data_IF_084753765036
#
_entry.id   IF_084753765036
#
_cell.length_a   1.000
_cell.length_b   1.000
_cell.length_c   1.000
_cell.angle_alpha   90.00
_cell.angle_beta   90.00
_cell.angle_gamma   90.00
#
_symmetry.space_group_name_H-M   'P 1'
#
loop_
_entity.id
_entity.type
_entity.pdbx_description
1 polymer ?
#
# COMPACT_ATOMS: atom_id res chain seq x y z
N UNK A 1 14.64 -7.35 -31.58
CA UNK A 1 14.02 -7.74 -29.64
C UNK A 1 12.89 -6.54 -29.86
N UNK A 2 12.06 -6.56 -30.01
CA UNK A 2 10.65 -5.45 -29.42
C UNK A 2 10.11 -5.63 -27.97
N UNK A 3 10.55 -4.57 -27.41
CA UNK A 3 10.00 -4.36 -26.06
C UNK A 3 8.69 -4.05 -26.35
N UNK A 4 7.80 -5.05 -25.93
CA UNK A 4 6.17 -4.51 -25.80
C UNK A 4 5.96 -3.80 -24.75
N UNK A 5 5.92 -2.41 -24.51
CA UNK A 5 5.88 -1.98 -23.57
C UNK A 5 3.87 -2.14 -22.71
N UNK A 6 3.42 -3.50 -22.33
CA UNK A 6 1.79 -3.58 -21.84
C UNK A 6 2.14 -1.94 -20.90
N UNK A 7 0.98 -1.56 -20.96
CA UNK A 7 0.60 -0.40 -20.78
C UNK A 7 0.23 -1.10 -19.24
N UNK A 8 0.59 -1.67 -18.17
CA UNK A 8 -0.33 -2.49 -16.94
C UNK A 8 -0.47 -1.04 -16.00
N UNK A 9 -1.71 -1.43 -15.56
CA UNK A 9 -1.80 -0.02 -15.15
C UNK A 9 -1.91 -0.76 -13.44
N UNK A 10 -0.36 -0.20 -13.47
CA UNK A 10 0.24 -0.43 -11.87
C UNK A 10 0.86 0.92 -11.64
N UNK A 11 0.24 1.91 -11.13
CA UNK A 11 0.80 3.09 -10.63
C UNK A 11 1.84 2.77 -9.14
N UNK A 12 3.02 3.27 -9.33
CA UNK A 12 3.92 3.23 -8.11
C UNK A 12 4.70 4.17 -8.00
N UNK A 13 4.92 4.46 -6.67
CA UNK A 13 6.13 5.29 -5.86
C UNK A 13 6.60 4.51 -5.02
N UNK A 14 8.01 5.65 -4.80
CA UNK A 14 9.37 5.06 -3.58
C UNK A 14 8.84 5.89 -2.59
N UNK A 15 8.12 7.43 -2.30
CA UNK A 15 8.27 8.62 -1.77
C UNK A 15 7.49 8.17 -0.17
N UNK A 16 7.83 8.02 0.77
CA UNK A 16 6.88 7.75 2.05
C UNK A 16 6.35 8.81 1.95
N UNK A 17 4.91 8.51 2.78
CA UNK A 17 3.80 9.46 2.99
C UNK A 17 3.08 9.77 1.25
N UNK A 18 3.27 8.70 0.66
CA UNK A 18 2.32 8.73 -0.79
C UNK A 18 0.57 8.23 0.38
N UNK A 19 0.04 8.64 -0.46
CA UNK A 19 -1.32 8.53 -0.44
C UNK A 19 -2.22 8.23 -1.76
N UNK A 20 -2.97 7.17 -1.71
CA UNK A 20 -3.97 6.53 -2.62
C UNK A 20 -5.11 5.59 -2.16
N UNK A 21 -6.06 5.61 -3.35
CA UNK A 21 -7.43 5.41 -2.73
C UNK A 21 -7.04 3.49 -2.44
N UNK A 22 -7.52 2.83 -1.99
CA UNK A 22 -7.48 1.09 -1.75
C UNK A 22 -8.56 0.96 -3.08
N UNK A 23 -7.67 -0.15 -3.92
CA UNK A 23 -8.81 -0.46 -5.00
C UNK A 23 -10.36 -1.16 -4.59
N UNK A 24 -11.68 -0.48 -5.02
CA UNK A 24 -12.73 -1.36 -4.67
C UNK A 24 -13.46 -0.94 -3.53
N UNK A 25 -12.40 0.48 -2.73
CA UNK A 25 -13.06 1.09 -1.43
C UNK A 25 -12.80 2.58 -1.55
N UNK A 26 -13.60 3.09 -0.36
CA UNK A 26 -13.89 4.63 -0.40
C UNK A 26 -12.34 4.70 0.61
N UNK A 27 -11.19 3.91 0.82
CA UNK A 27 -10.62 4.38 1.84
C UNK A 27 -9.25 4.91 1.20
N UNK A 28 -9.09 5.54 1.01
CA UNK A 28 -8.11 6.24 0.99
C UNK A 28 -6.66 5.70 2.07
N UNK A 29 -5.44 5.22 1.43
CA UNK A 29 -4.60 4.92 2.69
C UNK A 29 -3.38 6.09 2.30
N UNK A 30 -2.59 6.46 3.14
CA UNK A 30 -1.11 7.35 3.02
C UNK A 30 -0.20 6.06 3.86
N UNK A 31 0.82 5.74 3.46
CA UNK A 31 1.25 5.16 3.26
C UNK A 31 3.36 5.38 3.58
N UNK A 32 3.44 5.43 5.53
CA UNK A 32 4.99 5.34 5.33
C UNK A 32 5.44 4.23 5.81
N UNK A 33 6.60 4.07 5.51
CA UNK A 33 7.46 2.92 5.72
C UNK A 33 6.92 1.93 7.57
N UNK A 34 6.78 2.64 8.35
CA UNK A 34 6.39 2.02 9.68
C UNK A 34 4.84 2.44 10.28
N UNK A 35 3.91 3.37 9.00
CA UNK A 35 2.86 3.78 9.67
C UNK A 35 2.10 3.37 8.29
N UNK A 36 0.72 2.87 8.92
CA UNK A 36 -0.01 3.04 7.24
C UNK A 36 -1.50 4.47 8.07
N UNK A 37 -2.20 5.11 7.79
CA UNK A 37 -3.42 6.06 7.74
C UNK A 37 -4.45 5.90 7.11
N UNK A 38 -5.62 5.15 7.52
CA UNK A 38 -6.52 5.03 6.45
C UNK A 38 -7.62 6.30 6.80
N UNK A 39 -8.16 6.88 6.02
CA UNK A 39 -9.38 7.66 5.77
C UNK A 39 -10.79 7.59 5.12
N UNK A 40 -11.64 7.02 5.69
CA UNK A 40 -12.75 6.76 4.54
C UNK A 40 -13.71 8.09 4.33
N UNK A 41 -13.00 8.31 2.54
CA UNK A 41 -13.61 9.59 2.31
C UNK A 41 -15.06 9.50 1.68
N UNK A 42 -15.73 8.56 2.48
CA UNK A 42 -17.29 8.54 2.20
C UNK A 42 -18.12 8.88 3.18
N UNK A 43 -17.13 8.57 4.57
CA UNK A 43 -17.91 8.70 5.85
C UNK A 43 -17.95 10.51 6.14
N UNK A 44 -18.80 10.90 6.37
CA UNK A 44 -19.38 11.98 7.07
C UNK A 44 -18.17 12.87 7.94
N UNK A 45 -18.65 12.18 9.08
CA UNK A 45 -17.39 11.74 10.55
C UNK A 45 -15.65 12.09 9.98
N UNK A 46 -15.15 11.45 8.56
CA UNK A 46 -13.74 10.89 8.23
C UNK A 46 -13.24 10.48 9.20
N UNK A 47 -14.14 8.98 9.56
CA UNK A 47 -13.30 7.95 10.57
C UNK A 47 -12.12 7.52 9.57
N UNK A 48 -11.20 7.81 10.72
CA UNK A 48 -9.92 7.59 9.99
C UNK A 48 -9.17 6.55 11.71
N UNK A 49 -7.79 5.20 11.52
CA UNK A 49 -7.23 4.99 11.89
C UNK A 49 -6.04 4.34 11.41
N UNK A 50 -5.03 4.37 12.13
CA UNK A 50 -3.44 4.26 11.85
C UNK A 50 -3.08 2.57 12.30
N UNK A 51 -2.27 1.90 11.73
CA UNK A 51 -1.76 1.01 11.73
C UNK A 51 -0.10 0.87 11.81
N UNK A 52 0.12 0.55 12.69
CA UNK A 52 2.03 0.40 13.04
C UNK A 52 2.57 -0.85 12.62
N UNK A 53 3.61 -0.67 11.96
CA UNK A 53 4.34 -1.94 11.68
C UNK A 53 5.39 -1.98 12.96
N UNK A 54 5.65 -3.17 13.19
CA UNK A 54 7.12 -3.43 14.05
C UNK A 54 8.36 -3.43 13.06
N UNK A 55 8.55 -2.27 12.68
CA UNK A 55 9.87 -2.39 11.86
C UNK A 55 10.69 -1.55 12.47
N UNK A 56 12.09 -1.88 12.23
CA UNK A 56 13.05 -1.69 13.35
C UNK A 56 14.54 -1.04 12.39
N UNK A 57 14.67 0.39 12.06
CA UNK A 57 15.56 0.79 11.82
C UNK A 57 15.67 1.56 10.14
N UNK A 58 16.00 1.82 9.39
CA UNK A 58 16.49 2.52 8.16
C UNK A 58 15.82 1.88 6.90
N UNK A 59 14.73 2.25 6.32
CA UNK A 59 14.14 1.47 5.40
C UNK A 59 14.70 1.44 3.69
N UNK A 60 15.05 0.66 2.98
CA UNK A 60 15.93 0.73 1.72
C UNK A 60 14.91 0.35 0.97
N UNK A 61 14.80 0.92 -0.48
CA UNK A 61 14.13 0.03 -1.69
C UNK A 61 12.78 -0.29 -1.42
N UNK A 62 12.45 1.53 -0.33
CA UNK A 62 10.60 1.31 -0.33
C UNK A 62 9.83 1.58 -1.63
N UNK A 63 8.77 0.74 -1.96
CA UNK A 63 8.43 0.60 -3.39
C UNK A 63 6.67 0.58 -2.27
N UNK A 64 5.77 1.43 -3.00
CA UNK A 64 4.03 1.29 -3.10
C UNK A 64 4.08 0.83 -4.22
N UNK A 65 3.31 0.22 -5.09
CA UNK A 65 2.32 -0.45 -6.23
C UNK A 65 0.92 -0.40 -6.29
N UNK A 66 0.27 -0.15 -6.66
CA UNK A 66 -0.91 0.27 -6.84
C UNK A 66 -1.41 -0.69 -8.11
N UNK A 67 -1.69 -1.88 -7.77
CA UNK A 67 -2.27 -2.99 -8.70
C UNK A 67 -4.11 -2.99 -9.14
N UNK A 68 -4.44 -2.24 -10.05
CA UNK A 68 -5.88 -2.15 -10.48
C UNK A 68 -6.34 -3.34 -11.11
N UNK A 69 -5.34 -3.96 -11.88
CA UNK A 69 -5.71 -5.54 -12.51
C UNK A 69 -5.99 -6.42 -11.46
N UNK A 70 -5.40 -6.26 -9.97
CA UNK A 70 -5.73 -7.64 -8.67
C UNK A 70 -6.09 -6.74 -7.86
N UNK A 71 -6.51 -5.58 -7.81
CA UNK A 71 -7.50 -4.67 -7.09
C UNK A 71 -6.28 -4.95 -5.77
N UNK A 72 -5.36 -4.23 -5.42
CA UNK A 72 -4.48 -4.30 -4.17
C UNK A 72 -3.63 -3.32 -4.29
N UNK A 73 -3.36 -2.89 -3.25
CA UNK A 73 -1.98 -2.37 -3.28
C UNK A 73 -0.94 -2.99 -2.54
N UNK A 74 0.19 -3.28 -3.28
CA UNK A 74 1.59 -3.63 -2.69
C UNK A 74 2.49 -3.15 -2.11
N UNK A 75 3.21 -2.93 -0.72
CA UNK A 75 4.13 -2.45 -0.06
C UNK A 75 5.48 -3.09 0.06
N UNK A 76 6.40 -2.69 -0.25
CA UNK A 76 7.47 -3.57 -0.15
C UNK A 76 9.50 -2.41 0.24
N UNK A 77 9.75 -3.05 0.86
CA UNK A 77 11.14 -2.58 1.42
C UNK A 77 11.88 -3.48 2.01
N UNK A 78 13.57 -3.26 2.46
CA UNK A 78 14.48 -3.68 3.37
C UNK A 78 14.90 -2.56 4.20
N UNK A 79 15.25 -4.04 5.22
CA UNK A 79 15.21 -3.20 6.67
C UNK A 79 16.16 -3.96 7.36
N UNK A 80 16.82 -3.73 8.47
CA UNK A 80 18.03 -4.38 9.20
C UNK A 80 17.75 -5.94 9.32
N UNK A 81 16.61 -6.13 9.40
CA UNK A 81 16.49 -7.51 10.01
C UNK A 81 16.46 -8.25 8.89
N UNK A 82 15.70 -7.80 7.77
CA UNK A 82 15.68 -8.65 6.45
C UNK A 82 14.45 -7.75 5.15
N UNK A 83 13.63 -8.36 4.36
CA UNK A 83 13.18 -7.69 4.08
C UNK A 83 11.41 -7.70 3.99
N UNK A 84 10.17 -6.54 4.06
CA UNK A 84 9.13 -6.78 3.92
C UNK A 84 7.90 -6.87 3.05
N UNK A 85 7.12 -7.61 2.59
CA UNK A 85 5.92 -7.41 1.74
C UNK A 85 5.03 -7.82 2.25
N UNK A 86 3.62 -6.65 2.19
CA UNK A 86 2.24 -6.61 2.22
C UNK A 86 1.36 -5.87 1.42
N UNK A 87 0.43 -6.71 1.11
CA UNK A 87 -0.69 -6.65 0.40
C UNK A 87 -1.75 -5.80 1.23
N UNK A 88 -2.06 -4.70 0.75
CA UNK A 88 -3.87 -3.75 1.17
C UNK A 88 -4.61 -4.13 0.33
N UNK A 89 -5.83 -4.79 0.54
CA UNK A 89 -6.35 -5.49 -0.60
C UNK A 89 -8.01 -5.43 0.15
N UNK A 90 -9.13 -5.23 -0.52
CA UNK A 90 -10.54 -5.41 0.05
C UNK A 90 -11.04 -6.46 0.72
N UNK A 91 -11.60 -6.97 1.08
CA UNK A 91 -12.56 -7.91 1.70
C UNK A 91 -14.12 -8.00 2.43
N UNK A 92 -14.84 -8.64 1.04
CA UNK A 92 -16.05 -7.99 1.79
C UNK A 92 -15.96 -6.41 1.76
N UNK A 93 -16.96 -5.91 3.08
CA UNK A 93 -16.79 -4.32 3.74
C UNK A 93 -15.54 -4.20 4.46
N UNK A 94 -14.58 -4.83 4.31
CA UNK A 94 -13.03 -4.27 5.25
C UNK A 94 -12.40 -4.24 4.31
N UNK A 95 -11.31 -3.74 5.21
CA UNK A 95 -9.80 -3.66 4.60
C UNK A 95 -9.17 -5.04 5.06
N UNK A 96 -7.81 -5.62 4.17
CA UNK A 96 -7.30 -6.85 4.70
C UNK A 96 -6.16 -6.21 4.91
N UNK A 97 -4.76 -6.69 5.31
CA UNK A 97 -3.40 -6.31 5.21
C UNK A 97 -2.74 -8.02 5.75
N UNK A 98 -2.37 -8.15 4.31
CA UNK A 98 -1.77 -9.60 4.25
C UNK A 98 -0.09 -9.72 3.99
N UNK A 99 0.33 -9.96 4.86
CA UNK A 99 1.91 -9.99 4.70
C UNK A 99 2.36 -11.65 4.17
N UNK A 100 3.22 -11.07 3.23
CA UNK A 100 4.03 -11.98 2.26
C UNK A 100 5.43 -12.53 3.11
N UNK A 101 5.35 -13.86 2.94
CA UNK A 101 6.46 -14.66 3.03
C UNK A 101 7.68 -14.12 1.96
#
# INVERSE_FOLDING_TARGET
MKIKIFKKMMPFSKRAGTSLIVPKTTYEVKIFPIKLSFIDKMDEKLKSFDIFLDIEGPISNFLIVQNLEKNYVEVQGRFKKGFFRYHILPIADKIALIFKK
#
